data_IF_491897212043
#
_entry.id   IF_491897212043
#
_cell.length_a   1.000
_cell.length_b   1.000
_cell.length_c   1.000
_cell.angle_alpha   90.00
_cell.angle_beta   90.00
_cell.angle_gamma   90.00
#
_symmetry.space_group_name_H-M   'P 1'
#
loop_
_entity.id
_entity.type
_entity.pdbx_description
1 polymer ?
#
# COMPACT_ATOMS: atom_id res chain seq x y z
N UNK A 1 -2.62 -28.07 -29.28
CA UNK A 1 -1.17 -29.02 -28.79
C UNK A 1 -0.10 -27.85 -29.30
N UNK A 2 0.36 -27.09 -29.09
CA UNK A 2 0.82 -26.05 -29.88
C UNK A 2 2.51 -27.02 -30.08
N UNK A 3 3.12 -26.84 -31.39
CA UNK A 3 4.34 -27.69 -31.80
C UNK A 3 5.34 -26.72 -31.02
N UNK A 4 6.65 -27.21 -31.42
CA UNK A 4 7.89 -26.73 -30.60
C UNK A 4 8.39 -25.76 -31.16
N UNK A 5 8.13 -25.25 -32.80
CA UNK A 5 8.40 -24.48 -33.80
C UNK A 5 7.71 -22.78 -33.64
N UNK A 6 6.42 -22.94 -33.01
CA UNK A 6 5.80 -21.92 -32.54
C UNK A 6 5.97 -21.42 -30.91
N UNK A 7 7.45 -21.83 -30.46
CA UNK A 7 7.50 -21.65 -29.05
C UNK A 7 8.67 -20.86 -28.59
N UNK A 8 8.72 -19.53 -28.38
CA UNK A 8 9.80 -18.71 -27.98
C UNK A 8 9.69 -18.63 -26.53
N UNK A 9 10.75 -18.71 -25.34
CA UNK A 9 11.05 -18.17 -24.57
C UNK A 9 12.23 -17.34 -24.39
N UNK A 10 11.95 -16.02 -24.11
CA UNK A 10 13.21 -14.63 -24.52
C UNK A 10 13.45 -14.55 -22.68
N UNK A 11 14.92 -15.24 -22.40
CA UNK A 11 15.31 -14.81 -20.80
C UNK A 11 16.03 -13.29 -20.69
N UNK A 12 16.62 -13.33 -21.68
CA UNK A 12 17.39 -11.18 -21.89
C UNK A 12 17.77 -10.84 -23.26
N UNK A 13 17.08 -9.97 -23.63
CA UNK A 13 17.62 -8.76 -24.84
C UNK A 13 18.34 -8.32 -24.10
N UNK A 14 19.65 -7.87 -24.09
CA UNK A 14 20.53 -7.62 -23.69
C UNK A 14 20.79 -5.40 -24.37
N UNK A 15 19.94 -5.04 -23.65
CA UNK A 15 19.74 -3.48 -24.03
C UNK A 15 21.46 -2.82 -23.21
N UNK A 16 22.13 -2.10 -24.03
CA UNK A 16 23.17 -1.17 -23.39
C UNK A 16 22.33 0.05 -23.52
N UNK A 17 21.62 0.65 -21.80
CA UNK A 17 20.95 1.84 -21.92
C UNK A 17 22.16 3.08 -21.53
N UNK A 18 21.84 4.30 -21.98
CA UNK A 18 22.16 5.32 -20.79
C UNK A 18 21.40 5.40 -19.23
N UNK A 19 21.81 6.33 -18.48
CA UNK A 19 20.65 6.29 -17.27
C UNK A 19 19.67 6.20 -17.02
N UNK A 20 18.49 5.52 -16.89
CA UNK A 20 17.49 5.15 -17.52
C UNK A 20 16.80 4.48 -15.56
N UNK A 21 15.59 4.48 -15.38
CA UNK A 21 15.02 4.19 -14.18
C UNK A 21 14.31 2.76 -14.92
N UNK A 22 14.15 1.95 -13.80
CA UNK A 22 13.84 0.22 -13.59
C UNK A 22 12.59 0.59 -14.71
N UNK A 23 11.75 1.59 -14.29
CA UNK A 23 10.42 1.49 -14.40
C UNK A 23 10.03 1.72 -16.68
N UNK A 24 11.01 2.67 -16.71
CA UNK A 24 11.94 2.74 -18.25
C UNK A 24 12.05 1.20 -18.92
N UNK A 25 12.97 1.08 -18.51
CA UNK A 25 13.49 -0.24 -18.71
C UNK A 25 13.11 -1.83 -18.80
N UNK A 26 12.10 -1.51 -17.99
CA UNK A 26 10.78 -2.57 -17.59
C UNK A 26 9.27 -2.44 -18.73
N UNK A 27 9.19 -1.03 -19.08
CA UNK A 27 8.43 -0.78 -20.50
C UNK A 27 9.10 -1.51 -21.85
N UNK A 28 10.59 -0.43 -22.39
CA UNK A 28 11.18 -0.88 -23.40
C UNK A 28 11.50 -2.12 -23.35
N UNK A 29 11.61 -3.56 -22.77
CA UNK A 29 11.77 -4.72 -22.59
C UNK A 29 10.10 -5.01 -22.94
N UNK A 30 8.94 -5.10 -22.53
CA UNK A 30 7.87 -5.67 -22.89
C UNK A 30 7.54 -5.26 -24.46
N UNK A 31 7.98 -3.80 -24.77
CA UNK A 31 7.90 -3.52 -26.13
C UNK A 31 8.85 -4.52 -27.67
N UNK A 32 9.84 -4.61 -26.93
CA UNK A 32 10.79 -4.90 -27.83
C UNK A 32 11.13 -6.38 -27.30
N UNK A 33 10.67 -7.28 -26.57
CA UNK A 33 10.24 -8.42 -26.87
C UNK A 33 9.17 -9.11 -27.78
N UNK A 34 8.03 -8.21 -27.53
CA UNK A 34 7.01 -8.20 -28.60
C UNK A 34 7.12 -8.09 -30.19
N UNK A 35 7.65 -6.97 -30.11
CA UNK A 35 8.25 -6.57 -31.47
C UNK A 35 9.38 -7.85 -32.16
N UNK A 36 10.33 -7.66 -31.21
CA UNK A 36 11.27 -8.94 -31.91
C UNK A 36 10.63 -10.48 -31.85
N UNK A 37 9.79 -10.63 -31.24
CA UNK A 37 8.58 -12.24 -31.19
C UNK A 37 8.05 -12.09 -32.79
N UNK A 38 6.99 -10.54 -32.80
CA UNK A 38 6.35 -10.63 -33.69
C UNK A 38 6.96 -10.40 -35.22
N UNK A 39 8.05 -9.64 -35.67
CA UNK A 39 8.82 -9.45 -36.99
C UNK A 39 9.80 -10.60 -37.42
N UNK A 40 10.30 -11.13 -36.71
CA UNK A 40 11.68 -11.93 -36.55
C UNK A 40 11.13 -13.63 -36.39
N UNK A 41 9.96 -13.99 -35.32
CA UNK A 41 10.09 -15.42 -34.53
C UNK A 41 8.63 -15.91 -34.97
N UNK A 42 7.59 -15.24 -35.16
CA UNK A 42 6.58 -15.89 -35.83
C UNK A 42 6.31 -15.65 -37.14
N UNK A 43 5.54 -16.62 -37.66
CA UNK A 43 4.41 -16.73 -39.18
C UNK A 43 3.39 -16.94 -38.09
N UNK A 44 2.80 -16.89 -37.51
CA UNK A 44 1.91 -16.94 -36.94
C UNK A 44 0.98 -15.99 -36.56
N UNK A 45 -0.15 -15.81 -37.31
CA UNK A 45 -0.97 -14.55 -37.14
C UNK A 45 -1.57 -14.49 -35.66
N UNK A 46 -1.98 -15.58 -35.27
CA UNK A 46 -2.82 -15.76 -33.90
C UNK A 46 -1.77 -15.76 -32.65
N UNK A 47 -1.24 -14.76 -31.78
CA UNK A 47 -0.31 -14.94 -30.70
C UNK A 47 -0.86 -14.90 -29.57
N UNK A 48 -0.56 -15.66 -28.71
CA UNK A 48 -0.93 -15.57 -27.09
C UNK A 48 0.53 -15.38 -26.26
N UNK A 49 0.69 -14.05 -25.42
CA UNK A 49 0.98 -13.51 -24.91
C UNK A 49 1.08 -13.60 -23.17
N UNK A 50 1.95 -13.46 -22.82
CA UNK A 50 2.10 -14.27 -21.29
C UNK A 50 2.91 -12.86 -20.41
N UNK A 51 2.38 -11.80 -19.64
CA UNK A 51 3.19 -11.07 -18.64
C UNK A 51 3.36 -11.20 -17.56
N UNK A 52 4.42 -11.73 -17.07
CA UNK A 52 4.41 -11.78 -15.33
C UNK A 52 4.41 -10.32 -14.77
N UNK A 53 3.37 -10.19 -13.76
CA UNK A 53 4.06 -8.61 -12.69
C UNK A 53 3.85 -7.70 -14.07
N UNK A 54 2.68 -7.24 -14.87
CA UNK A 54 2.70 -5.98 -16.14
C UNK A 54 3.57 -4.59 -15.19
N UNK A 55 2.70 -4.71 -14.18
CA UNK A 55 2.88 -3.42 -13.29
C UNK A 55 4.58 -3.52 -12.46
N UNK A 56 5.70 -4.50 -12.47
CA UNK A 56 6.92 -4.37 -11.99
C UNK A 56 7.36 -3.41 -12.46
N UNK A 57 7.95 -2.92 -10.99
CA UNK A 57 8.56 -1.63 -11.35
C UNK A 57 8.01 -0.02 -11.96
N UNK A 58 6.53 -0.11 -11.85
CA UNK A 58 6.07 0.61 -13.01
C UNK A 58 6.04 1.85 -11.83
N UNK A 59 6.37 3.40 -11.66
CA UNK A 59 5.28 4.29 -11.35
C UNK A 59 3.69 3.91 -11.11
N UNK A 60 2.95 4.36 -10.11
CA UNK A 60 1.67 3.92 -10.13
C UNK A 60 0.72 5.04 -11.50
N UNK A 61 1.26 6.03 -11.85
CA UNK A 61 0.98 6.59 -13.20
C UNK A 61 1.22 6.02 -14.21
N UNK A 62 1.88 5.40 -14.32
CA UNK A 62 2.57 4.57 -15.97
C UNK A 62 1.88 3.14 -15.61
N UNK A 63 0.87 2.23 -14.29
CA UNK A 63 0.39 1.63 -14.35
C UNK A 63 -1.35 1.95 -14.79
N UNK A 64 -1.65 3.05 -14.39
CA UNK A 64 -2.84 3.55 -14.92
C UNK A 64 -3.05 3.98 -16.99
N UNK A 65 -1.91 3.81 -17.74
CA UNK A 65 -1.97 3.71 -19.01
C UNK A 65 -1.31 2.56 -19.74
N UNK A 66 -0.78 1.51 -19.31
CA UNK A 66 0.23 0.60 -19.81
C UNK A 66 -0.83 -0.27 -20.36
N UNK A 67 -1.49 -0.65 -20.02
CA UNK A 67 -2.83 -1.50 -20.81
C UNK A 67 -3.24 -0.59 -22.35
N UNK A 68 -3.57 0.70 -21.76
CA UNK A 68 -3.90 1.60 -23.20
C UNK A 68 -2.93 1.70 -24.20
N UNK A 69 -1.47 1.92 -23.54
CA UNK A 69 -0.15 1.75 -24.67
C UNK A 69 0.06 0.24 -25.42
N UNK A 70 -0.42 -0.40 -24.32
CA UNK A 70 -0.01 -2.02 -24.79
C UNK A 70 -1.15 -2.46 -26.30
N UNK A 71 -2.43 -2.45 -26.06
CA UNK A 71 -3.06 -2.37 -27.04
C UNK A 71 -3.11 -1.92 -28.04
N UNK A 72 -2.91 -0.55 -27.93
CA UNK A 72 -2.71 0.54 -29.42
C UNK A 72 -1.75 0.18 -29.88
N UNK A 73 -0.40 -0.48 -29.45
CA UNK A 73 0.41 -0.87 -30.05
C UNK A 73 0.99 -2.23 -30.77
N UNK A 74 -0.08 -3.11 -30.40
CA UNK A 74 -0.78 -4.35 -30.53
C UNK A 74 -1.78 -4.15 -31.83
N UNK A 75 -2.88 -3.17 -31.38
CA UNK A 75 -3.49 -3.11 -32.47
C UNK A 75 -2.73 -2.38 -33.98
N UNK A 76 -1.29 -1.81 -33.77
CA UNK A 76 -0.88 -1.49 -34.78
C UNK A 76 -0.16 -2.83 -35.92
N UNK A 77 -0.51 -3.85 -35.56
CA UNK A 77 0.13 -5.00 -36.13
C UNK A 77 -1.27 -5.23 -36.57
N UNK A 78 -2.39 -4.86 -37.89
CA UNK A 78 -3.35 -5.33 -38.21
C UNK A 78 -3.42 -6.85 -39.09
N UNK A 79 -2.51 -7.09 -39.07
CA UNK A 79 -2.49 -8.20 -39.83
C UNK A 79 -2.23 -9.81 -38.45
N UNK A 80 -2.29 -9.19 -37.20
CA UNK A 80 -2.62 -10.15 -36.22
C UNK A 80 -3.36 -10.26 -35.33
N UNK A 81 -3.94 -11.26 -34.67
CA UNK A 81 -4.92 -11.65 -33.65
C UNK A 81 -3.86 -11.47 -32.06
N UNK A 82 -4.28 -10.61 -31.31
CA UNK A 82 -3.38 -11.06 -30.00
C UNK A 82 -4.68 -11.48 -28.80
N UNK A 83 -4.20 -12.39 -28.33
CA UNK A 83 -4.75 -12.75 -26.44
C UNK A 83 -3.49 -12.74 -25.79
N UNK A 84 -4.19 -11.32 -24.46
CA UNK A 84 -3.32 -11.43 -23.48
C UNK A 84 -3.47 -11.81 -22.40
N UNK A 85 -2.74 -12.50 -21.42
CA UNK A 85 -3.01 -13.10 -20.65
C UNK A 85 -1.32 -12.22 -19.28
N UNK A 86 -1.82 -11.96 -18.25
CA UNK A 86 -1.04 -11.22 -17.24
C UNK A 86 -1.17 -11.50 -15.83
N UNK A 87 -0.17 -11.35 -14.94
CA UNK A 87 -0.55 -11.24 -13.40
C UNK A 87 0.26 -9.57 -13.25
N UNK A 88 -0.68 -9.24 -12.39
CA UNK A 88 -0.77 -8.20 -11.41
C UNK A 88 -0.88 -8.24 -9.66
N UNK A 89 -0.17 -7.44 -9.47
CA UNK A 89 -0.17 -6.95 -7.84
C UNK A 89 -0.64 -5.70 -7.65
N UNK A 90 -0.97 -5.01 -8.69
CA UNK A 90 -1.60 -3.29 -8.73
C UNK A 90 -3.27 -3.72 -9.24
N UNK A 91 -3.95 -2.95 -8.11
CA UNK A 91 -5.08 -2.80 -8.20
C UNK A 91 -5.60 -1.94 -8.98
N UNK A 92 -4.50 -0.72 -9.68
CA UNK A 92 -5.10 0.33 -10.40
C UNK A 92 -5.30 -0.33 -11.92
N UNK A 93 -4.38 -1.41 -12.37
CA UNK A 93 -4.73 -2.14 -13.58
C UNK A 93 -6.07 -2.88 -13.40
N UNK A 94 -6.41 -3.15 -12.74
CA UNK A 94 -8.14 -3.75 -12.35
C UNK A 94 -9.16 -2.78 -12.94
N UNK A 95 -8.83 -1.12 -12.78
CA UNK A 95 -9.61 -0.94 -12.87
C UNK A 95 -10.22 -0.43 -14.21
N UNK A 96 -9.08 -0.82 -15.32
CA UNK A 96 -9.36 -0.88 -16.62
C UNK A 96 -10.14 -2.72 -17.36
N UNK A 97 -10.12 -3.08 -16.01
CA UNK A 97 -10.61 -5.03 -16.93
C UNK A 97 -12.15 -4.61 -16.15
N UNK A 98 -13.12 -5.28 -16.82
CA UNK A 98 -14.02 -6.22 -16.54
C UNK A 98 -14.07 -7.25 -16.09
N UNK A 99 -14.83 -7.56 -14.51
CA UNK A 99 -15.11 -8.18 -13.62
C UNK A 99 -14.88 -9.90 -14.43
N UNK A 100 -15.32 -10.25 -15.40
CA UNK A 100 -15.17 -11.52 -16.16
C UNK A 100 -13.87 -11.51 -16.84
N UNK A 101 -13.10 -10.82 -17.22
CA UNK A 101 -12.07 -10.60 -17.04
C UNK A 101 -10.77 -10.68 -16.26
N UNK A 102 -10.78 -11.03 -15.12
CA UNK A 102 -10.46 -11.17 -13.93
C UNK A 102 -10.04 -12.80 -12.90
N UNK A 103 -9.30 -13.11 -12.95
CA UNK A 103 -8.86 -14.32 -12.06
C UNK A 103 -8.17 -13.98 -10.94
N UNK A 104 -9.01 -13.95 -9.58
CA UNK A 104 -8.80 -13.49 -8.48
C UNK A 104 -8.06 -15.00 -7.86
N UNK A 105 -6.82 -14.99 -7.11
CA UNK A 105 -6.15 -16.36 -6.66
C UNK A 105 -6.52 -15.56 -5.01
N UNK A 106 -6.57 -16.56 -4.26
CA UNK A 106 -6.26 -16.35 -2.47
C UNK A 106 -5.61 -17.64 -1.96
N UNK A 107 -4.84 -17.23 -1.41
CA UNK A 107 -3.49 -18.33 -0.41
C UNK A 107 -5.45 -18.90 0.48
N UNK A 108 -5.54 -20.40 1.07
CA UNK A 108 -5.84 -20.78 1.99
C UNK A 108 -5.35 -22.04 2.59
N UNK A 109 -4.58 -21.17 3.75
CA UNK A 109 -3.81 -22.23 4.35
C UNK A 109 -2.62 -22.62 3.15
N UNK A 110 -2.13 -24.00 3.01
CA UNK A 110 -1.41 -24.76 1.95
C UNK A 110 -2.32 -24.73 0.66
N UNK A 111 -3.49 -23.88 0.02
CA UNK A 111 -4.53 -24.38 -0.83
C UNK A 111 -4.31 -23.09 -1.87
N UNK A 112 -4.15 -22.93 -2.88
CA UNK A 112 -4.70 -22.14 -3.19
C UNK A 112 -6.39 -21.98 -4.13
N UNK A 113 -6.45 -21.23 -3.81
CA UNK A 113 -8.35 -21.06 -4.47
C UNK A 113 -8.57 -19.79 -5.16
N UNK A 114 -9.49 -19.97 -6.44
CA UNK A 114 -9.97 -18.75 -7.10
C UNK A 114 -11.06 -18.85 -6.36
N UNK A 115 -11.34 -17.33 -6.49
CA UNK A 115 -12.59 -17.16 -5.71
C UNK A 115 -13.28 -15.58 -6.50
N UNK A 116 -14.51 -15.74 -7.01
CA UNK A 116 -15.34 -14.93 -7.37
C UNK A 116 -15.97 -13.93 -6.27
N UNK A 117 -15.60 -12.75 -7.26
CA UNK A 117 -16.25 -11.63 -6.47
C UNK A 117 -17.29 -10.51 -7.31
N UNK A 118 -18.58 -9.82 -6.89
CA UNK A 118 -19.55 -9.50 -7.75
C UNK A 118 -19.64 -8.85 -7.25
N UNK A 119 -17.71 -7.50 -7.79
CA UNK A 119 -17.49 -6.53 -7.51
C UNK A 119 -16.82 -6.49 -9.33
N UNK A 120 -17.70 -4.98 -9.58
CA UNK A 120 -17.45 -4.53 -11.00
C UNK A 120 -16.27 -3.66 -10.57
N UNK A 121 -14.94 -4.10 -11.36
CA UNK A 121 -13.75 -3.25 -11.51
C UNK A 121 -13.63 -2.04 -12.43
N UNK A 122 -14.34 -2.38 -13.74
CA UNK A 122 -14.32 -1.63 -15.07
C UNK A 122 -14.49 -0.10 -14.62
N UNK A 123 -13.96 0.94 -14.54
CA UNK A 123 -14.16 2.12 -14.14
C UNK A 123 -14.05 2.47 -12.48
N UNK A 124 -14.02 1.50 -11.71
CA UNK A 124 -13.84 1.47 -10.22
C UNK A 124 -13.24 2.88 -9.65
N UNK A 125 -13.51 3.39 -8.84
CA UNK A 125 -12.62 3.83 -7.80
C UNK A 125 -11.04 3.14 -7.28
N UNK A 126 -10.26 3.44 -7.70
CA UNK A 126 -8.76 2.41 -7.13
C UNK A 126 -8.51 2.47 -5.90
N UNK A 127 -8.93 3.50 -5.48
CA UNK A 127 -8.59 3.35 -3.78
C UNK A 127 -10.20 2.03 -3.19
N UNK A 128 -10.96 2.11 -3.63
CA UNK A 128 -11.72 1.24 -3.46
C UNK A 128 -11.39 -0.70 -4.01
N UNK A 129 -10.56 -0.46 -5.17
CA UNK A 129 -10.01 -1.18 -5.21
C UNK A 129 -9.06 -1.90 -4.54
N UNK A 130 -7.69 -1.33 -3.69
CA UNK A 130 -7.28 -1.29 -2.65
C UNK A 130 -7.58 -2.41 -1.73
N UNK A 131 -8.76 -1.22 -1.00
CA UNK A 131 -9.41 -2.23 0.02
C UNK A 131 -10.04 -3.09 -0.13
N UNK A 132 -11.06 -3.74 -1.81
CA UNK A 132 -11.32 -4.79 -1.72
C UNK A 132 -11.63 -5.65 -2.91
N UNK A 133 -10.11 -5.78 -3.51
CA UNK A 133 -9.70 -6.85 -4.03
C UNK A 133 -8.10 -7.16 -3.56
N UNK A 134 -8.12 -6.19 -3.01
CA UNK A 134 -6.23 -6.59 -2.09
C UNK A 134 -6.09 -6.65 -1.13
N UNK A 135 -6.80 -7.48 -0.44
CA UNK A 135 -7.67 -7.97 0.97
C UNK A 135 -6.74 -7.04 2.29
N UNK A 136 -6.89 -5.64 1.91
CA UNK A 136 -6.71 -4.76 3.00
C UNK A 136 -7.35 -4.53 3.86
N UNK A 137 -7.71 -5.85 4.73
CA UNK A 137 -9.05 -5.85 5.69
C UNK A 137 -8.51 -4.90 7.03
N UNK A 138 -6.97 -5.16 6.91
CA UNK A 138 -6.26 -4.57 8.27
C UNK A 138 -6.31 -2.85 8.63
N UNK A 139 -6.99 -1.91 7.40
CA UNK A 139 -7.19 -0.85 7.26
C UNK A 139 -6.43 -0.08 6.41
N UNK A 140 -5.62 1.01 6.09
CA UNK A 140 -4.91 1.16 5.37
C UNK A 140 -3.90 2.01 5.73
N UNK A 141 -3.44 2.03 7.44
CA UNK A 141 -2.49 2.43 8.37
C UNK A 141 -1.14 1.29 8.16
N UNK A 142 0.01 1.72 7.46
CA UNK A 142 0.85 0.96 7.81
C UNK A 142 1.14 0.30 8.92
N UNK A 143 1.93 -1.15 9.07
CA UNK A 143 2.10 -1.41 10.59
C UNK A 143 2.99 -1.31 11.44
N UNK A 144 4.05 -0.29 11.02
CA UNK A 144 4.94 0.89 12.13
C UNK A 144 4.10 2.05 12.22
N UNK A 145 3.25 2.12 11.64
CA UNK A 145 2.93 3.31 12.71
C UNK A 145 1.33 3.31 13.18
N UNK A 146 0.78 1.36 13.10
CA UNK A 146 -0.12 1.48 13.84
C UNK A 146 0.33 0.89 15.41
N UNK A 147 1.54 0.44 15.17
CA UNK A 147 2.06 -0.03 16.41
C UNK A 147 2.69 1.19 17.31
N UNK A 148 2.61 2.32 16.93
CA UNK A 148 3.44 3.55 17.51
C UNK A 148 2.57 4.19 17.30
N UNK A 149 1.27 4.72 16.87
CA UNK A 149 -0.34 5.27 17.62
C UNK A 149 -0.49 4.18 18.86
N UNK A 150 -0.85 2.60 18.63
CA UNK A 150 -1.04 1.78 19.51
C UNK A 150 -0.09 2.14 21.25
N UNK A 151 1.11 2.38 21.07
CA UNK A 151 2.24 3.07 22.34
C UNK A 151 1.50 4.29 22.80
N UNK A 152 1.23 5.05 21.94
CA UNK A 152 0.71 6.59 22.43
C UNK A 152 -0.76 6.50 23.37
N UNK A 153 -1.72 5.31 22.43
CA UNK A 153 -2.77 5.01 23.24
C UNK A 153 -2.78 4.50 24.29
N UNK A 154 -1.81 3.55 24.54
CA UNK A 154 -1.39 2.53 26.02
C UNK A 154 -1.04 3.48 26.35
N UNK A 155 0.04 4.80 26.58
CA UNK A 155 0.65 5.58 27.59
C UNK A 155 -0.40 6.42 27.84
N UNK A 156 -1.54 7.13 27.41
CA UNK A 156 -2.51 7.83 27.06
C UNK A 156 -3.79 6.97 28.20
N UNK A 157 -3.33 5.53 28.46
CA UNK A 157 -4.06 5.07 29.58
C UNK A 157 -3.50 4.47 30.37
N UNK A 158 -2.58 4.59 30.69
CA UNK A 158 -1.81 4.56 31.97
C UNK A 158 -1.20 2.94 31.85
N UNK A 159 -1.52 2.41 30.48
CA UNK A 159 -0.48 1.06 30.58
C UNK A 159 0.78 1.03 29.94
N UNK A 160 1.66 1.85 29.30
CA UNK A 160 2.91 1.83 28.99
C UNK A 160 3.04 3.17 29.53
N UNK A 161 4.58 2.89 30.42
CA UNK A 161 5.46 4.02 30.87
C UNK A 161 7.19 4.17 29.75
N UNK A 162 7.57 3.01 28.98
CA UNK A 162 8.46 3.35 28.10
C UNK A 162 8.32 4.60 27.06
N UNK A 163 7.76 5.60 26.82
CA UNK A 163 7.54 6.27 25.92
C UNK A 163 7.59 8.02 26.56
N UNK A 164 8.27 8.55 26.19
CA UNK A 164 8.31 10.00 27.03
C UNK A 164 6.93 10.67 26.79
N UNK A 165 6.62 11.73 27.27
CA UNK A 165 5.60 12.68 26.69
C UNK A 165 5.76 13.51 25.81
N UNK A 166 7.51 13.70 25.50
CA UNK A 166 7.44 14.72 24.41
C UNK A 166 7.97 13.84 22.87
N UNK A 167 7.58 12.51 23.06
CA UNK A 167 7.94 11.42 22.22
C UNK A 167 6.07 11.18 21.37
N UNK A 168 5.51 11.32 22.30
CA UNK A 168 4.10 11.06 22.60
C UNK A 168 3.67 12.24 21.60
N UNK A 169 3.98 13.32 22.15
CA UNK A 169 3.63 14.96 21.45
C UNK A 169 3.85 14.85 20.30
N UNK A 170 5.36 14.34 20.27
CA UNK A 170 5.99 14.84 18.57
C UNK A 170 4.74 13.31 17.38
N UNK A 171 4.68 11.99 18.05
CA UNK A 171 4.00 11.88 17.01
C UNK A 171 2.55 12.11 17.17
N UNK A 172 1.71 12.40 17.88
CA UNK A 172 0.05 12.85 17.85
C UNK A 172 0.37 13.73 16.65
N UNK A 173 1.11 14.99 16.92
CA UNK A 173 1.97 16.08 15.73
C UNK A 173 1.61 15.75 14.59
N UNK A 174 2.55 14.58 14.07
CA UNK A 174 2.75 14.06 13.12
C UNK A 174 1.47 13.02 12.20
N UNK A 175 0.60 13.05 13.17
CA UNK A 175 -0.23 12.01 12.55
C UNK A 175 -1.22 12.91 11.37
N UNK A 176 -1.45 12.53 10.06
CA UNK A 176 -1.79 12.80 8.76
C UNK A 176 -3.43 13.12 8.88
N UNK A 177 -3.87 12.18 9.69
CA UNK A 177 -5.60 11.50 9.77
C UNK A 177 -6.15 12.59 11.00
N UNK A 178 -6.89 13.33 10.64
CA UNK A 178 -6.98 14.81 11.33
C UNK A 178 -7.80 14.67 12.61
N UNK A 179 -8.70 13.24 12.33
CA UNK A 179 -9.61 12.93 13.54
C UNK A 179 -9.12 12.04 14.71
N UNK A 180 -8.10 11.34 14.28
CA UNK A 180 -7.11 10.55 15.17
C UNK A 180 -6.05 11.23 15.78
N UNK A 181 -5.62 12.72 15.03
CA UNK A 181 -5.16 13.70 15.44
C UNK A 181 -5.40 14.41 16.70
N UNK A 182 -6.75 14.48 16.55
CA UNK A 182 -7.91 15.85 17.49
C UNK A 182 -8.11 14.90 18.70
N UNK A 183 -8.71 13.40 18.28
CA UNK A 183 -9.14 12.63 19.24
C UNK A 183 -7.76 12.29 20.81
N UNK A 184 -6.88 12.38 19.72
CA UNK A 184 -5.46 11.86 20.95
C UNK A 184 -5.17 13.17 21.64
N UNK A 185 -4.61 14.41 20.99
CA UNK A 185 -4.48 15.44 21.43
C UNK A 185 -5.88 15.62 22.62
N UNK A 186 -6.82 15.67 22.43
CA UNK A 186 -7.77 15.73 23.32
C UNK A 186 -7.99 14.98 24.78
N UNK A 187 -7.52 13.89 24.44
CA UNK A 187 -6.81 12.85 25.57
C UNK A 187 -5.81 13.27 26.21
N UNK A 188 -4.53 13.76 25.63
CA UNK A 188 -3.21 14.21 26.39
C UNK A 188 -3.30 15.60 27.06
N UNK A 189 -4.19 16.50 26.48
CA UNK A 189 -4.33 17.51 27.65
C UNK A 189 -5.48 17.34 28.49
N UNK A 190 -6.04 16.64 28.72
CA UNK A 190 -7.24 15.83 29.54
C UNK A 190 -6.19 15.87 30.70
N UNK A 191 -5.07 13.87 30.57
CA UNK A 191 -3.88 14.10 31.04
C UNK A 191 -3.19 14.73 31.92
N UNK A 192 -2.76 15.84 31.38
CA UNK A 192 -1.78 16.90 31.36
C UNK A 192 -2.59 17.95 32.38
N UNK A 193 -3.65 18.20 32.47
CA UNK A 193 -4.54 18.97 33.29
C UNK A 193 -4.51 18.25 34.58
N UNK A 194 -5.17 16.55 34.46
CA UNK A 194 -5.03 16.37 35.98
C UNK A 194 -3.82 15.88 36.38
N UNK A 195 -2.65 15.99 36.29
CA UNK A 195 -1.45 16.24 36.59
C UNK A 195 -1.12 17.51 37.51
N UNK A 196 -1.42 18.48 36.75
CA UNK A 196 -1.21 19.57 37.12
C UNK A 196 -2.19 19.76 38.31
N UNK A 197 -3.27 19.51 38.24
CA UNK A 197 -4.30 19.69 39.25
C UNK A 197 -4.00 18.74 40.49
N UNK A 198 -3.20 17.62 40.07
CA UNK A 198 -3.23 16.64 41.55
C UNK A 198 -1.77 17.26 42.36
N UNK A 199 -0.87 17.81 41.30
CA UNK A 199 0.29 18.40 42.46
C UNK A 199 -0.04 19.64 42.40
N UNK A 200 -1.04 20.47 42.59
CA UNK A 200 -1.17 21.80 43.35
C UNK A 200 -1.98 21.42 44.27
N UNK A 201 -2.99 20.33 44.38
CA UNK A 201 -3.60 19.75 45.83
C UNK A 201 -2.57 19.11 46.74
N UNK A 202 -1.40 18.40 46.01
CA UNK A 202 -0.36 17.74 46.71
C UNK A 202 0.78 19.07 47.54
N UNK A 203 0.75 20.35 46.60
CA UNK A 203 1.68 21.42 47.28
C UNK A 203 0.96 21.75 48.48
N UNK A 204 -0.26 22.22 48.28
CA UNK A 204 -1.24 22.83 49.28
C UNK A 204 -1.33 22.28 50.54
N UNK A 205 -1.74 20.60 50.42
CA UNK A 205 -1.41 19.63 51.67
C UNK A 205 0.09 20.09 52.16
N UNK A 206 0.74 19.75 51.74
CA UNK A 206 2.19 20.36 52.27
C UNK A 206 2.34 21.37 53.08
N UNK A 207 1.81 22.65 52.19
CA UNK A 207 2.24 23.87 53.09
C UNK A 207 0.88 24.26 53.90
N UNK A 208 -0.07 23.64 54.07
CA UNK A 208 -0.81 23.22 55.50
C UNK A 208 -0.13 22.41 56.70
N UNK A 209 0.50 21.34 56.11
CA UNK A 209 1.20 20.67 57.10
C UNK A 209 2.33 21.54 57.88
N UNK A 210 3.14 22.57 56.76
CA UNK A 210 3.79 22.79 57.51
C UNK A 210 3.59 23.77 58.51
N UNK A 211 2.55 24.53 58.02
CA UNK A 211 1.67 25.81 59.33
C UNK A 211 1.39 24.87 60.25
N UNK A 212 0.63 23.65 60.36
CA UNK A 212 -0.12 23.30 61.54
C UNK A 212 1.40 22.64 62.35
N UNK A 213 2.93 22.36 62.25
CA UNK A 213 3.58 22.19 62.88
C UNK A 213 4.89 23.37 63.28
N UNK A 214 4.64 24.03 62.82
CA UNK A 214 5.11 25.40 63.43
C UNK A 214 4.52 25.90 64.38
N UNK A 215 2.88 25.79 64.28
CA UNK A 215 2.01 26.34 65.55
C UNK A 215 2.41 25.44 66.41
N UNK A 216 2.32 24.08 65.96
CA UNK A 216 3.28 23.17 67.64
C UNK A 216 4.09 23.32 68.17
N UNK A 217 5.36 24.06 67.55
CA UNK A 217 6.28 24.10 68.25
C UNK A 217 6.76 25.67 68.92
N UNK A 218 5.30 26.01 68.42
CA UNK A 218 5.44 27.58 69.37
C UNK A 218 4.84 27.38 71.13
N UNK A 219 4.40 26.05 71.76
CA UNK A 219 4.28 25.73 73.08
C UNK A 219 4.94 25.40 73.71
#
# INVERSE_FOLDING_TARGET
MFSQDNKFFLRILTFKYYPSSTGENALAYIFAYIHDAINYRTKNKDILIFIDEIDSALHPRWQQTILWYLLEYLNSFEDYHFQIVFTTHSPIILSDLTDNRIIRLKRDKNKIKIFTKENQTFGANIMRLYYDDFFMDNGGIGEFVKKKIKQVVDYLNGKDNNISLTEVQYIIDHIGEPTVKRQLKQKLNELVSNKEQTLIELIQEIGVQEAIERLQKRK
#
